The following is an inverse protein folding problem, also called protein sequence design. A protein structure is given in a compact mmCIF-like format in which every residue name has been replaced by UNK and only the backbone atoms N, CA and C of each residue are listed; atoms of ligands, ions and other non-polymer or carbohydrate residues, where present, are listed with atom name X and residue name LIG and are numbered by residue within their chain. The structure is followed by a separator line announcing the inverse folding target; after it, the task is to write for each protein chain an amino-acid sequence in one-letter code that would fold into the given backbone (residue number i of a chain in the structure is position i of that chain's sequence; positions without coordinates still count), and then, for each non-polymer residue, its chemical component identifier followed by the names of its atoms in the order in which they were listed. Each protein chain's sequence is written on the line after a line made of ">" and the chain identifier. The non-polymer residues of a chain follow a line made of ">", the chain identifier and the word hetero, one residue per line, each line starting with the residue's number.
data_IF_585890643522
#
_entry.id   IF_585890643522
#
_cell.length_a   1.000
_cell.length_b   1.000
_cell.length_c   1.000
_cell.angle_alpha   90.00
_cell.angle_beta   90.00
_cell.angle_gamma   90.00
#
_symmetry.space_group_name_H-M   'P 1'
#
loop_
_entity.id
_entity.type
_entity.pdbx_description
1 polymer ?
#
# COMPACT_ATOMS: atom_id res chain seq x y z
N UNK A 1 6.46 -27.25 23.94
CA UNK A 1 6.45 -26.11 23.84
C UNK A 1 6.50 -25.54 22.37
N UNK A 2 4.94 -24.79 22.10
CA UNK A 2 4.73 -24.33 21.22
C UNK A 2 5.46 -22.89 20.48
N UNK A 3 6.07 -23.57 19.45
CA UNK A 3 6.89 -22.25 18.73
C UNK A 3 6.11 -21.22 18.57
N UNK A 4 6.04 -19.72 19.09
CA UNK A 4 5.32 -18.73 18.63
C UNK A 4 5.50 -18.35 17.54
N UNK A 5 4.35 -18.39 17.37
CA UNK A 5 4.40 -17.81 15.26
C UNK A 5 4.94 -16.22 15.36
N UNK A 6 5.67 -16.19 14.86
CA UNK A 6 6.45 -15.09 14.03
C UNK A 6 5.61 -13.63 13.86
N UNK A 7 6.25 -12.47 13.96
CA UNK A 7 5.47 -11.73 13.74
C UNK A 7 5.45 -11.32 12.48
N UNK A 8 4.25 -10.69 11.65
CA UNK A 8 4.07 -10.34 10.01
C UNK A 8 4.79 -9.54 9.73
N UNK A 9 5.21 -9.86 8.28
CA UNK A 9 6.05 -8.92 7.44
C UNK A 9 5.39 -8.14 6.74
N UNK A 10 6.14 -7.10 5.99
CA UNK A 10 5.89 -6.37 4.86
C UNK A 10 6.35 -7.00 3.38
N UNK A 11 5.34 -7.08 2.83
CA UNK A 11 6.20 -7.27 1.45
C UNK A 11 6.49 -6.16 0.65
N UNK A 12 7.89 -5.78 0.05
CA UNK A 12 8.17 -5.29 -0.30
C UNK A 12 8.17 -4.79 -1.36
N UNK A 13 7.52 -5.46 -2.34
CA UNK A 13 7.05 -4.98 -3.59
C UNK A 13 5.35 -4.52 -3.64
N UNK A 14 4.50 -5.17 -2.38
CA UNK A 14 3.28 -4.03 -2.94
C UNK A 14 3.00 -3.64 -1.31
N UNK A 15 3.50 -3.87 -0.21
CA UNK A 15 3.36 -3.38 0.61
C UNK A 15 2.18 -4.16 1.96
N UNK A 16 1.56 -5.34 1.02
CA UNK A 16 0.53 -6.39 1.71
C UNK A 16 1.10 -6.89 3.12
N UNK A 17 1.02 -6.98 4.25
CA UNK A 17 1.12 -7.87 5.30
C UNK A 17 1.21 -9.29 4.41
N UNK A 18 2.41 -10.09 5.31
CA UNK A 18 2.72 -11.16 4.88
C UNK A 18 2.51 -11.97 5.70
N UNK A 19 1.57 -12.73 5.99
CA UNK A 19 1.16 -14.09 7.00
C UNK A 19 2.10 -15.23 7.14
N UNK A 20 2.72 -15.42 8.81
CA UNK A 20 3.54 -16.89 8.71
C UNK A 20 2.57 -17.83 8.00
N UNK A 21 3.34 -18.85 7.44
CA UNK A 21 2.71 -19.98 6.79
C UNK A 21 4.08 -21.03 7.70
N UNK A 22 3.49 -22.19 7.67
CA UNK A 22 4.32 -23.18 8.14
C UNK A 22 5.40 -23.90 7.01
N UNK A 23 5.59 -23.60 6.00
CA UNK A 23 6.04 -23.79 4.66
C UNK A 23 7.43 -23.09 4.27
N UNK A 24 7.55 -21.81 5.66
CA UNK A 24 8.41 -20.57 5.49
C UNK A 24 9.12 -20.72 7.07
N UNK A 25 9.02 -21.81 7.83
CA UNK A 25 9.52 -22.41 9.08
C UNK A 25 11.20 -22.23 8.86
N UNK A 26 11.26 -22.85 7.88
CA UNK A 26 12.99 -22.60 7.50
C UNK A 26 13.71 -21.28 7.51
N UNK A 27 13.06 -20.19 6.72
CA UNK A 27 13.50 -19.28 5.94
C UNK A 27 12.68 -18.22 6.08
N UNK A 28 11.97 -18.04 7.13
CA UNK A 28 10.79 -16.74 7.17
C UNK A 28 11.94 -15.53 7.45
N UNK A 29 13.34 -15.38 7.82
CA UNK A 29 14.04 -14.32 7.62
C UNK A 29 14.24 -13.79 6.38
N UNK A 30 14.37 -14.47 5.59
CA UNK A 30 14.27 -14.22 4.42
C UNK A 30 13.00 -13.84 3.62
N UNK A 31 12.02 -14.28 4.20
CA UNK A 31 10.73 -14.20 3.36
C UNK A 31 10.69 -12.26 3.32
N UNK A 32 10.71 -11.66 2.31
CA UNK A 32 10.67 -10.63 1.54
C UNK A 32 9.11 -9.99 0.89
N UNK A 33 8.28 -11.15 0.27
CA UNK A 33 7.80 -10.81 -0.47
C UNK A 33 6.00 -12.05 -0.53
N UNK A 34 5.29 -11.40 -0.63
CA UNK A 34 4.00 -12.07 -0.76
C UNK A 34 4.10 -13.47 -1.61
N UNK A 35 4.06 -12.79 -2.64
CA UNK A 35 3.92 -14.00 -4.18
C UNK A 35 5.36 -13.81 -4.78
N UNK A 36 5.60 -15.13 -5.70
CA UNK A 36 6.33 -15.44 -6.84
C UNK A 36 6.57 -13.70 -7.96
N UNK A 37 4.86 -13.22 -8.16
CA UNK A 37 4.77 -12.52 -8.89
C UNK A 37 5.22 -10.81 -8.22
N UNK A 38 5.08 -11.09 -7.30
CA UNK A 38 5.51 -9.72 -6.24
C UNK A 38 7.25 -9.98 -6.92
N UNK A 39 7.71 -10.99 -5.99
CA UNK A 39 9.52 -11.02 -6.11
C UNK A 39 9.68 -10.53 -7.45
N UNK A 40 9.56 -11.13 -8.56
CA UNK A 40 9.66 -10.60 -9.67
C UNK A 40 9.01 -8.98 -10.38
N UNK A 41 8.20 -8.89 -9.92
CA UNK A 41 7.82 -7.47 -10.72
C UNK A 41 8.78 -6.35 -9.48
N UNK A 42 9.06 -6.63 -8.39
CA UNK A 42 9.78 -5.61 -7.49
C UNK A 42 9.18 -3.84 -7.39
N UNK A 43 9.64 -3.28 -6.69
CA UNK A 43 9.50 -1.57 -7.16
C UNK A 43 9.20 -1.13 -8.15
N UNK A 44 8.73 -0.39 -9.04
CA UNK A 44 9.31 0.18 -10.12
C UNK A 44 9.66 1.59 -9.91
N UNK A 45 10.21 2.65 -10.86
CA UNK A 45 9.92 4.17 -10.97
C UNK A 45 8.43 4.76 -10.77
N UNK A 46 7.64 4.15 -11.38
CA UNK A 46 6.52 4.21 -11.72
C UNK A 46 5.82 4.33 -9.67
N UNK A 47 6.09 3.30 -9.57
CA UNK A 47 5.44 2.95 -7.85
C UNK A 47 6.40 3.99 -7.14
N UNK A 48 7.25 4.64 -6.92
CA UNK A 48 7.53 5.15 -6.34
C UNK A 48 6.87 7.17 -7.02
N UNK A 49 6.79 7.05 -8.07
CA UNK A 49 6.84 8.04 -8.45
C UNK A 49 4.75 8.17 -7.67
N UNK A 50 4.08 7.63 -7.47
CA UNK A 50 3.09 7.00 -6.82
C UNK A 50 3.35 7.28 -5.42
N UNK A 51 4.00 6.90 -4.67
CA UNK A 51 4.26 7.05 -3.33
C UNK A 51 4.37 8.96 -3.23
N UNK A 52 5.02 9.58 -4.23
CA UNK A 52 5.51 10.75 -3.99
C UNK A 52 4.26 11.56 -4.57
N UNK A 53 3.56 11.24 -5.52
CA UNK A 53 1.88 12.03 -5.34
C UNK A 53 0.84 11.84 -4.45
N UNK A 54 0.92 10.65 -3.34
CA UNK A 54 0.38 10.68 -2.40
C UNK A 54 0.65 11.63 -1.12
N UNK A 55 2.43 11.65 -1.48
CA UNK A 55 2.41 12.64 -0.43
C UNK A 55 2.34 14.11 -0.91
N UNK A 56 2.29 14.82 -1.98
CA UNK A 56 2.32 15.72 -2.39
C UNK A 56 0.57 16.01 -2.67
N UNK A 57 -0.34 15.44 -2.68
CA UNK A 57 -1.33 15.69 -3.29
C UNK A 57 -1.90 15.87 -1.58
N UNK A 58 -1.60 15.00 -0.08
CA UNK A 58 -1.98 15.44 1.22
C UNK A 58 -1.43 16.41 1.60
N UNK A 59 -0.02 16.65 1.39
CA UNK A 59 0.69 17.84 1.83
C UNK A 59 -0.55 19.18 1.32
N UNK A 60 -0.67 19.21 0.23
CA UNK A 60 -1.57 20.48 -0.37
C UNK A 60 -2.62 20.41 0.19
N UNK A 61 -3.40 19.69 0.58
CA UNK A 61 -4.63 19.24 1.69
C UNK A 61 -4.54 20.05 3.00
N UNK A 62 -5.71 20.33 3.58
CA UNK A 62 -5.18 20.94 5.48
C UNK A 62 -5.19 19.56 5.82
N UNK A 63 -4.92 19.23 6.95
CA UNK A 63 -4.12 18.06 7.34
C UNK A 63 -5.01 17.11 7.90
N UNK A 64 -6.24 17.20 8.06
CA UNK A 64 -7.41 16.39 8.68
C UNK A 64 -7.87 15.50 7.20
N UNK A 65 -8.13 16.43 6.07
CA UNK A 65 -8.40 15.96 4.25
C UNK A 65 -7.69 14.40 4.44
N UNK A 66 -8.64 14.14 3.04
CA UNK A 66 -8.46 12.77 2.95
C UNK A 66 -8.37 12.77 1.04
N UNK A 67 -7.45 11.63 0.53
CA UNK A 67 -7.57 11.39 -0.97
C UNK A 67 -8.01 10.17 -1.22
N UNK A 68 -8.60 9.66 -2.35
CA UNK A 68 -9.05 8.48 -2.72
C UNK A 68 -7.82 7.92 -4.09
N UNK A 69 -7.65 7.13 -4.08
CA UNK A 69 -6.86 6.40 -5.12
C UNK A 69 -7.32 6.97 -6.60
N UNK A 70 -8.53 7.15 -7.23
CA UNK A 70 -8.89 8.54 -8.30
C UNK A 70 -7.95 9.36 -8.09
N UNK A 71 -7.90 10.16 -7.03
CA UNK A 71 -7.24 11.48 -6.95
C UNK A 71 -6.16 11.39 -7.18
N UNK A 72 -5.14 10.21 -7.00
CA UNK A 72 -3.56 10.11 -7.32
C UNK A 72 -3.42 9.65 -9.10
N UNK A 73 -4.67 9.13 -9.23
CA UNK A 73 -3.94 8.40 -10.61
C UNK A 73 -4.63 9.41 -11.39
N UNK A 74 -5.75 10.27 -11.59
CA UNK A 74 -6.20 11.28 -12.28
C UNK A 74 -5.34 12.65 -12.00
N UNK A 75 -4.53 12.86 -11.38
CA UNK A 75 -3.20 13.73 -11.62
C UNK A 75 -2.49 13.28 -12.14
N UNK A 76 -1.99 12.37 -12.32
CA UNK A 76 -1.12 11.82 -13.75
C UNK A 76 -1.66 11.72 -14.85
N UNK A 77 -2.62 11.02 -14.98
CA UNK A 77 -3.51 10.93 -16.67
C UNK A 77 -4.90 11.59 -16.32
N UNK A 78 -4.86 12.97 -16.22
CA UNK A 78 -6.11 13.86 -16.00
C UNK A 78 -7.12 13.87 -17.16
N UNK A 79 -6.81 13.45 -18.87
CA UNK A 79 -7.48 13.64 -19.73
C UNK A 79 -7.47 11.75 -20.52
N UNK A 80 -7.13 10.71 -19.53
CA UNK A 80 -7.01 9.56 -20.44
C UNK A 80 -7.86 8.38 -19.23
N UNK A 81 -8.59 8.21 -19.95
CA UNK A 81 -9.50 7.39 -18.60
C UNK A 81 -8.83 6.11 -18.23
N UNK A 82 -8.68 5.26 -19.29
CA UNK A 82 -8.20 4.08 -19.19
C UNK A 82 -6.48 4.01 -18.53
N UNK A 83 -5.58 4.55 -18.96
CA UNK A 83 -4.68 5.08 -18.09
C UNK A 83 -5.10 5.37 -16.75
N UNK A 84 -5.57 6.15 -16.45
CA UNK A 84 -5.81 6.47 -14.88
C UNK A 84 -6.44 5.03 -14.08
N UNK A 85 -7.46 4.62 -14.82
CA UNK A 85 -7.82 3.34 -14.36
C UNK A 85 -6.93 1.97 -14.25
N UNK A 86 -6.17 2.08 -14.68
CA UNK A 86 -5.17 0.97 -14.95
C UNK A 86 -4.05 1.22 -13.75
N UNK A 87 -4.09 2.33 -12.97
CA UNK A 87 -3.25 2.73 -12.16
C UNK A 87 -4.06 2.08 -10.61
N UNK A 88 -5.16 2.06 -10.89
CA UNK A 88 -5.82 1.60 -9.33
C UNK A 88 -5.30 0.73 -8.46
N UNK A 89 -4.93 -0.58 -9.07
CA UNK A 89 -4.16 -1.36 -7.96
C UNK A 89 -2.53 -0.94 -7.42
N UNK A 90 -1.84 -0.35 -8.49
CA UNK A 90 -0.17 0.70 -8.16
C UNK A 90 -1.15 1.68 -7.21
N UNK A 91 -2.09 2.37 -7.48
CA UNK A 91 -2.12 3.61 -6.10
C UNK A 91 -2.15 2.60 -5.25
N UNK A 92 -3.15 1.56 -5.08
CA UNK A 92 -2.91 0.83 -3.48
C UNK A 92 -1.54 0.41 -2.78
N UNK A 93 -1.08 -0.25 -4.01
CA UNK A 93 0.23 -0.65 -3.77
C UNK A 93 1.53 0.25 -3.05
N UNK A 94 1.63 1.06 -3.86
CA UNK A 94 1.74 2.83 -2.98
C UNK A 94 1.47 2.97 -1.41
N UNK A 95 0.60 2.88 -1.69
CA UNK A 95 -0.40 3.62 -0.42
C UNK A 95 -0.34 2.40 0.46
N UNK A 96 -0.35 1.45 0.37
CA UNK A 96 0.20 -0.06 1.24
C UNK A 96 1.77 0.00 1.44
N UNK A 97 2.41 0.40 1.25
CA UNK A 97 4.00 1.04 1.69
C UNK A 97 4.12 1.92 2.34
N UNK A 98 3.32 3.18 1.92
CA UNK A 98 3.43 4.30 3.25
C UNK A 98 2.88 4.34 4.30
N UNK A 99 1.29 3.17 4.30
CA UNK A 99 1.08 2.88 5.66
C UNK A 99 2.46 2.09 6.60
N UNK A 100 3.09 0.83 5.34
CA UNK A 100 3.72 0.34 6.38
C UNK A 100 4.99 0.97 6.60
N UNK A 101 5.14 2.23 6.22
CA UNK A 101 6.34 3.49 6.45
C UNK A 101 6.06 4.43 7.40
N UNK A 102 4.79 3.99 8.01
CA UNK A 102 4.48 4.93 9.26
C UNK A 102 3.98 6.24 8.57
N UNK A 103 3.77 6.79 7.52
CA UNK A 103 3.02 7.64 6.68
C UNK A 103 1.80 8.14 6.62
N UNK A 104 0.99 7.30 6.10
CA UNK A 104 -0.03 7.27 6.06
C UNK A 104 -0.93 6.11 6.36
N UNK A 105 -2.45 6.70 6.81
CA UNK A 105 -3.39 5.74 7.00
C UNK A 105 -4.34 5.40 5.93
N UNK A 106 -4.83 4.40 6.02
CA UNK A 106 -6.04 3.61 4.68
C UNK A 106 -7.29 3.56 5.83
N UNK A 107 -8.24 4.21 5.49
CA UNK A 107 -9.50 4.70 6.15
C UNK A 107 -10.79 3.95 5.15
N UNK A 108 -11.56 3.28 6.03
CA UNK A 108 -13.35 2.92 4.81
C UNK A 108 -14.21 3.32 5.98
N UNK A 109 -15.04 3.98 5.61
CA UNK A 109 -16.07 4.80 6.65
C UNK A 109 -15.68 5.65 8.07
N UNK A 110 -14.61 6.25 7.53
CA UNK A 110 -13.81 6.93 8.86
C UNK A 110 -12.71 6.24 9.28
N UNK A 111 -12.88 4.75 9.94
CA UNK A 111 -12.49 3.87 10.70
C UNK A 111 -11.19 3.45 9.57
N UNK A 112 -9.71 3.45 10.35
CA UNK A 112 -8.45 2.54 9.70
C UNK A 112 -8.81 1.15 9.60
N UNK A 113 -8.23 0.43 8.28
CA UNK A 113 -8.48 -0.65 8.46
C UNK A 113 -7.53 -1.08 7.64
N UNK A 114 -7.48 -2.61 7.77
CA UNK A 114 -5.98 -3.26 7.22
C UNK A 114 -6.20 -2.79 5.57
N UNK A 115 -5.14 -2.47 5.05
CA UNK A 115 -4.88 -2.08 3.56
C UNK A 115 -4.43 -3.67 2.71
N UNK A 116 -4.69 -4.26 3.41
CA UNK A 116 -3.78 -6.03 2.67
C UNK A 116 -5.68 -6.72 2.39
N UNK A 117 -6.09 -5.86 3.46
CA UNK A 117 -7.62 -7.05 3.19
C UNK A 117 -8.88 -6.09 2.32
N UNK A 118 -8.50 -4.37 2.92
CA UNK A 118 -9.74 -3.68 2.46
C UNK A 118 -10.25 -4.03 0.71
N UNK A 119 -11.57 -3.75 0.68
CA UNK A 119 -12.25 -3.95 -0.43
C UNK A 119 -13.19 -2.99 -1.08
N UNK A 120 -13.03 -2.45 -1.65
CA UNK A 120 -14.02 -1.33 -2.21
C UNK A 120 -13.70 0.12 -2.11
N UNK A 121 -13.91 0.49 -2.25
CA UNK A 121 -13.88 2.91 -2.29
C UNK A 121 -12.45 2.52 -0.88
N UNK A 122 -12.01 3.36 -0.66
CA UNK A 122 -10.26 3.79 0.61
C UNK A 122 -10.58 4.90 0.24
N UNK A 123 -9.72 5.98 1.61
CA UNK A 123 -9.55 6.81 1.95
C UNK A 123 -8.33 7.25 2.17
N UNK A 124 -7.28 7.63 1.51
CA UNK A 124 -5.79 7.60 2.32
C UNK A 124 -5.60 9.11 3.07
N UNK A 125 -5.04 9.29 4.00
CA UNK A 125 -4.97 10.24 4.86
C UNK A 125 -3.45 10.45 5.32
N UNK A 126 -2.59 11.48 6.16
CA UNK A 126 -1.97 11.61 6.42
C UNK A 126 -2.11 10.73 7.79
N UNK A 127 -0.89 9.67 8.91
CA UNK A 127 -0.84 9.09 9.48
C UNK A 127 -0.91 10.25 10.94
N UNK A 128 -1.93 9.70 12.29
CA UNK A 128 -2.02 10.69 12.84
C UNK A 128 -1.24 9.72 14.22
N UNK A 129 -0.39 10.35 14.22
CA UNK A 129 -0.03 9.97 16.37
C UNK A 129 -0.84 10.10 17.14
#
# INVERSE_FOLDING_TARGET
>A
MSAATPDPKTCRSCGRTIEWRKKWASNWDEVAYCSDACRKRKVTAQDRELEQRIRDLLAARAATSTICPSDVARSLHPDDEDAWRDLMEPVRRAARRLVAAGEVDITQGGSVVDPSTAKGPIRIRRHRS
#
